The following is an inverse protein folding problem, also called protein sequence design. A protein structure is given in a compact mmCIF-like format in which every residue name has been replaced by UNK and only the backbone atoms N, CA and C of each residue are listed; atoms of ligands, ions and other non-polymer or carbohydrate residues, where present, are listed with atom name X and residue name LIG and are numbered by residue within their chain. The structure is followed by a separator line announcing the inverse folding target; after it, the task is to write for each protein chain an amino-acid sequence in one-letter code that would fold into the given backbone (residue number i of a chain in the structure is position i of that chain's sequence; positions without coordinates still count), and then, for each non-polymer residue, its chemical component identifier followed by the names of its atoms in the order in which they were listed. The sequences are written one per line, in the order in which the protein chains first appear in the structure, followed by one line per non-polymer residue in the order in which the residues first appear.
data_IF_556098197689
#
_entry.id   IF_556098197689
#
_cell.length_a   1.000
_cell.length_b   1.000
_cell.length_c   1.000
_cell.angle_alpha   90.00
_cell.angle_beta   90.00
_cell.angle_gamma   90.00
#
_symmetry.space_group_name_H-M   'P 1'
#
loop_
_entity.id
_entity.type
_entity.pdbx_description
1 polymer ?
#
# COMPACT_ATOMS: atom_id res chain seq x y z
N UNK A 1 13.20 6.49 6.92
CA UNK A 1 12.45 7.62 5.95
C UNK A 1 12.26 7.56 4.35
N UNK A 2 13.37 7.28 4.10
CA UNK A 2 14.19 7.28 2.56
C UNK A 2 13.44 6.13 1.60
N UNK A 3 13.47 5.39 2.29
CA UNK A 3 12.84 3.98 1.48
C UNK A 3 11.16 3.86 1.36
N UNK A 4 10.49 4.40 2.18
CA UNK A 4 8.98 4.83 1.90
C UNK A 4 8.20 4.92 0.89
N UNK A 5 8.64 5.99 -0.21
CA UNK A 5 8.17 6.07 -1.10
C UNK A 5 8.58 5.02 -1.95
N UNK A 6 9.42 4.56 -2.18
CA UNK A 6 9.97 3.26 -2.92
C UNK A 6 8.98 2.22 -2.75
N UNK A 7 8.58 1.53 -1.69
CA UNK A 7 7.79 0.35 -1.48
C UNK A 7 6.23 0.87 -2.24
N UNK A 8 6.25 1.71 -2.41
CA UNK A 8 5.14 2.05 -3.22
C UNK A 8 4.57 1.68 -4.96
N UNK A 9 5.88 1.82 -5.46
CA UNK A 9 6.11 1.47 -6.55
C UNK A 9 5.30 0.16 -7.16
N UNK A 10 5.93 -0.68 -6.37
CA UNK A 10 5.77 -1.82 -7.04
C UNK A 10 3.91 -2.07 -7.32
N UNK A 11 3.36 -1.36 -5.92
CA UNK A 11 2.08 -1.38 -6.02
C UNK A 11 1.51 -0.49 -6.76
N UNK A 12 1.78 0.47 -6.84
CA UNK A 12 1.36 1.44 -8.30
C UNK A 12 1.14 0.89 -9.67
N UNK A 13 2.84 0.02 -10.24
CA UNK A 13 2.95 -1.14 -10.96
C UNK A 13 1.50 -1.97 -11.39
N UNK A 14 1.42 -2.67 -10.03
CA UNK A 14 0.22 -3.88 -10.26
C UNK A 14 -1.29 -3.11 -10.58
N UNK A 15 -1.79 -1.88 -10.14
CA UNK A 15 -2.50 -1.30 -9.97
C UNK A 15 -2.71 -0.60 -11.23
N UNK A 16 -1.69 -0.14 -11.93
CA UNK A 16 -1.44 -0.09 -13.47
C UNK A 16 -1.81 -1.08 -14.63
N UNK A 17 -1.35 -2.58 -13.77
CA UNK A 17 -1.33 -3.90 -14.89
C UNK A 17 -3.47 -3.43 -15.00
N UNK A 18 -3.89 -3.59 -13.98
CA UNK A 18 -5.50 -3.33 -13.77
C UNK A 18 -6.29 -2.71 -14.94
N UNK A 19 -5.73 -1.26 -15.50
CA UNK A 19 -6.00 -0.51 -16.08
C UNK A 19 -5.99 -0.45 -17.70
N UNK A 20 -5.14 -1.63 -17.84
CA UNK A 20 -4.31 -1.78 -19.04
C UNK A 20 -5.30 -2.64 -20.07
N UNK A 21 -5.49 -2.59 -21.27
CA UNK A 21 -6.35 -3.89 -21.96
C UNK A 21 -6.31 -5.25 -21.92
N UNK A 22 -7.00 -6.00 -21.47
CA UNK A 22 -6.67 -7.63 -21.57
C UNK A 22 -5.66 -8.86 -22.29
N UNK A 23 -5.71 -7.70 -23.19
CA UNK A 23 -4.99 -8.22 -24.16
C UNK A 23 -3.48 -8.23 -24.58
N UNK A 24 -2.55 -7.47 -23.71
CA UNK A 24 -1.62 -6.57 -23.80
C UNK A 24 -0.28 -7.61 -23.61
N UNK A 25 -0.60 -8.39 -22.35
CA UNK A 25 -0.02 -9.33 -21.58
C UNK A 25 -0.76 -11.04 -21.75
N UNK A 26 -1.52 -11.10 -22.07
CA UNK A 26 -2.48 -12.03 -22.46
C UNK A 26 -2.57 -13.06 -20.76
N UNK A 27 -2.48 -14.25 -21.03
CA UNK A 27 -2.19 -15.18 -20.04
C UNK A 27 -1.20 -14.77 -18.72
N UNK A 28 0.45 -13.99 -19.16
CA UNK A 28 0.77 -13.38 -18.41
C UNK A 28 0.69 -12.31 -17.30
N UNK A 29 -0.50 -11.77 -17.30
CA UNK A 29 -1.07 -10.82 -16.78
C UNK A 29 -1.03 -11.04 -15.46
N UNK A 30 -1.91 -12.02 -15.17
CA UNK A 30 -2.31 -12.65 -13.28
C UNK A 30 -0.92 -12.91 -12.28
N UNK A 31 0.07 -13.42 -13.24
CA UNK A 31 1.39 -13.69 -12.45
C UNK A 31 2.09 -12.13 -12.35
N UNK A 32 1.95 -11.51 -13.34
CA UNK A 32 2.84 -10.38 -13.82
C UNK A 32 2.63 -9.78 -12.19
N UNK A 33 0.83 -9.61 -12.54
CA UNK A 33 -0.10 -8.81 -11.10
C UNK A 33 0.42 -9.16 -9.63
N UNK A 34 0.37 -10.89 -9.46
CA UNK A 34 0.62 -11.45 -8.60
C UNK A 34 1.90 -11.32 -7.96
N UNK A 35 2.82 -11.22 -8.85
CA UNK A 35 4.69 -11.08 -8.50
C UNK A 35 4.57 -9.87 -8.19
N UNK A 36 4.24 -9.10 -8.85
CA UNK A 36 4.13 -7.11 -8.03
C UNK A 36 3.55 -7.28 -6.90
N UNK A 37 2.52 -7.56 -6.30
CA UNK A 37 2.14 -7.55 -5.02
C UNK A 37 2.76 -8.67 -3.86
N UNK A 38 2.99 -9.60 -4.73
CA UNK A 38 4.03 -10.20 -3.75
C UNK A 38 5.70 -9.26 -3.18
N UNK A 39 6.29 -8.60 -4.06
CA UNK A 39 7.44 -7.56 -4.00
C UNK A 39 6.52 -6.91 -3.17
N UNK A 40 5.79 -6.15 -3.23
CA UNK A 40 4.88 -5.06 -1.92
C UNK A 40 4.89 -5.90 -0.94
N UNK A 41 4.21 -6.92 -0.88
CA UNK A 41 4.17 -7.48 0.66
C UNK A 41 5.11 -7.95 1.26
N UNK A 42 6.34 -8.21 0.65
CA UNK A 42 7.75 -8.51 0.52
C UNK A 42 8.42 -7.28 1.70
N UNK A 43 8.22 -6.12 1.04
CA UNK A 43 8.77 -5.01 1.61
C UNK A 43 8.30 -4.29 2.76
N UNK A 44 6.85 -4.58 3.12
CA UNK A 44 6.17 -4.20 4.45
C UNK A 44 6.80 -4.84 5.49
N UNK A 45 7.62 -5.57 5.81
CA UNK A 45 7.54 -6.10 6.83
C UNK A 45 8.96 -5.64 7.28
N UNK A 46 10.03 -4.94 6.96
CA UNK A 46 11.29 -5.06 6.96
C UNK A 46 11.63 -3.11 6.93
N UNK A 47 10.46 -2.87 6.08
CA UNK A 47 10.30 -1.34 5.95
C UNK A 47 9.24 -0.87 7.50
N UNK A 48 8.08 -1.60 7.83
CA UNK A 48 7.25 -1.59 9.33
C UNK A 48 8.63 -1.46 10.43
N UNK A 49 9.20 -2.41 10.08
CA UNK A 49 10.28 -2.82 11.31
C UNK A 49 11.41 -1.94 12.03
N UNK A 50 12.18 -1.01 10.86
CA UNK A 50 12.99 -0.28 10.60
C UNK A 50 12.13 0.88 10.88
N UNK A 51 11.03 1.60 10.15
CA UNK A 51 10.18 2.61 10.07
C UNK A 51 10.12 3.06 11.74
N UNK A 52 9.27 2.09 12.20
CA UNK A 52 8.81 2.76 13.55
C UNK A 52 9.83 3.10 14.81
N UNK A 53 10.65 2.12 14.81
CA UNK A 53 12.21 2.94 15.73
C UNK A 53 12.96 4.13 15.15
N UNK A 54 12.45 4.39 13.85
CA UNK A 54 13.43 5.55 13.36
C UNK A 54 12.71 7.00 13.48
N UNK A 55 11.31 6.71 13.38
CA UNK A 55 10.73 7.66 13.75
C UNK A 55 10.58 8.35 14.93
N UNK A 56 9.94 7.00 15.69
CA UNK A 56 9.51 7.36 17.26
C UNK A 56 10.41 7.20 18.40
N UNK A 57 11.59 6.23 18.00
CA UNK A 57 12.70 5.52 19.00
C UNK A 57 12.29 4.18 19.52
N UNK A 58 12.50 3.44 20.79
CA UNK A 58 12.60 2.29 20.86
C UNK A 58 11.84 2.30 22.29
N UNK A 59 11.41 3.25 23.11
CA UNK A 59 10.61 3.42 24.41
C UNK A 59 9.03 3.10 23.95
N UNK A 60 8.47 3.33 23.25
CA UNK A 60 6.96 3.15 23.16
C UNK A 60 6.52 2.40 21.85
N UNK A 61 7.55 1.04 21.12
CA UNK A 61 7.16 1.06 20.03
C UNK A 61 5.88 -0.45 20.35
N UNK A 62 6.05 -0.87 21.70
CA UNK A 62 4.76 -1.90 21.74
C UNK A 62 3.37 -0.71 21.63
N UNK A 63 3.33 0.04 22.30
CA UNK A 63 2.08 0.86 22.26
C UNK A 63 1.66 1.36 20.72
N UNK A 64 2.50 1.48 19.99
CA UNK A 64 2.88 2.44 18.13
C UNK A 64 2.08 0.67 18.14
N UNK A 65 2.60 -0.35 17.65
CA UNK A 65 2.60 -1.74 17.38
C UNK A 65 0.74 -1.84 17.95
N UNK A 66 0.84 -1.98 19.09
CA UNK A 66 -0.87 -2.44 19.76
C UNK A 66 -2.35 -1.48 19.02
N UNK A 67 -1.68 -0.08 18.31
CA UNK A 67 -2.43 0.83 18.14
C UNK A 67 -2.65 0.21 16.60
N UNK A 68 -1.40 0.02 15.78
CA UNK A 68 -1.50 0.01 14.40
C UNK A 68 -2.37 -1.38 14.22
N UNK A 69 -1.82 -2.60 14.61
CA UNK A 69 -2.17 -3.75 14.37
C UNK A 69 -4.11 -4.12 14.20
N UNK A 70 -4.95 -3.31 14.96
CA UNK A 70 -6.66 -3.95 15.05
C UNK A 70 -6.54 -2.39 14.12
N UNK A 71 -5.78 -1.41 13.41
CA UNK A 71 -6.39 -0.94 12.48
C UNK A 71 -5.89 -1.35 10.75
N UNK A 72 -5.05 -2.12 11.09
CA UNK A 72 -4.76 -3.60 9.57
C UNK A 72 -5.40 -4.34 9.71
N UNK A 73 -6.32 -5.01 10.49
CA UNK A 73 -6.85 -6.20 10.46
C UNK A 73 -8.52 -5.24 10.72
N UNK A 74 -9.01 -4.62 10.79
CA UNK A 74 -10.13 -3.51 10.26
C UNK A 74 -10.00 -3.22 8.81
N UNK A 75 -8.97 -2.48 8.26
CA UNK A 75 -9.12 -2.79 7.02
C UNK A 75 -8.89 -3.55 6.20
N UNK A 76 -8.49 -4.96 6.12
CA UNK A 76 -8.37 -5.96 5.68
C UNK A 76 -10.06 -6.25 5.53
N UNK A 77 -10.53 -6.58 6.77
CA UNK A 77 -12.02 -7.14 6.89
C UNK A 77 -12.81 -5.80 5.78
N UNK A 78 -12.47 -4.68 5.80
CA UNK A 78 -13.28 -3.75 5.06
C UNK A 78 -12.99 -4.23 3.67
N UNK A 79 -12.36 -4.35 3.15
CA UNK A 79 -11.67 -4.76 1.91
C UNK A 79 -12.76 -5.24 0.59
N UNK A 80 -12.74 -6.87 1.17
CA UNK A 80 -13.77 -7.60 0.89
C UNK A 80 -15.42 -7.19 0.52
N UNK A 81 -15.71 -6.16 1.61
CA UNK A 81 -17.07 -5.52 1.89
C UNK A 81 -16.98 -4.81 0.38
N UNK A 82 -16.09 -3.60 0.48
CA UNK A 82 -16.22 -2.65 -0.48
C UNK A 82 -15.61 -3.00 -1.59
N UNK A 83 -14.72 -3.81 -2.04
CA UNK A 83 -14.38 -4.16 -3.17
C UNK A 83 -15.46 -5.69 -3.56
N UNK A 84 -15.83 -6.19 -3.36
CA UNK A 84 -17.20 -7.23 -3.17
C UNK A 84 -18.50 -6.64 -3.77
N UNK A 85 -18.84 -4.90 -3.27
CA UNK A 85 -20.09 -4.53 -3.16
C UNK A 85 -19.65 -3.99 -4.61
N UNK A 86 -18.62 -3.08 -4.72
CA UNK A 86 -17.85 -2.85 -5.94
C UNK A 86 -18.13 -3.74 -7.50
N UNK A 87 -17.72 -4.69 -7.48
CA UNK A 87 -17.85 -5.75 -8.05
C UNK A 87 -19.10 -5.91 -8.70
N UNK A 88 -19.82 -6.78 -7.45
CA UNK A 88 -21.47 -6.50 -7.37
C UNK A 88 -22.23 -5.46 -8.45
N UNK A 89 -21.71 -3.99 -8.35
CA UNK A 89 -22.48 -2.89 -9.14
C UNK A 89 -21.53 -2.88 -10.10
N UNK A 90 -21.15 -4.20 -11.21
CA UNK A 90 -20.39 -4.13 -12.07
C UNK A 90 -19.59 -2.86 -12.37
N UNK A 91 -18.76 -2.42 -11.24
CA UNK A 91 -17.80 -1.22 -11.45
C UNK A 91 -16.25 -2.20 -12.31
N UNK A 92 -15.91 -1.39 -13.39
CA UNK A 92 -14.65 -1.94 -13.99
C UNK A 92 -13.54 -2.08 -13.27
N UNK A 93 -12.60 -2.91 -13.64
CA UNK A 93 -11.50 -3.13 -13.10
C UNK A 93 -10.02 -2.41 -13.07
N UNK A 94 -10.84 -1.67 -14.48
CA UNK A 94 -9.88 0.01 -14.71
C UNK A 94 -10.65 0.68 -13.83
N UNK A 95 -11.14 1.26 -13.07
CA UNK A 95 -12.00 2.42 -12.47
C UNK A 95 -11.39 1.97 -11.25
N UNK A 96 -11.40 0.63 -10.56
CA UNK A 96 -10.88 0.24 -9.36
C UNK A 96 -9.09 0.41 -9.15
N UNK A 97 -8.55 0.22 -10.55
CA UNK A 97 -7.48 0.34 -10.34
C UNK A 97 -6.72 1.79 -10.51
N UNK A 98 -7.71 2.65 -11.22
CA UNK A 98 -7.59 3.90 -10.82
C UNK A 98 -7.61 4.60 -9.37
N UNK A 99 -8.79 4.43 -9.02
CA UNK A 99 -9.16 4.52 -7.63
C UNK A 99 -7.82 4.34 -6.85
N UNK A 100 -7.44 3.04 -7.09
CA UNK A 100 -6.23 2.83 -6.07
C UNK A 100 -5.05 3.13 -6.36
N UNK A 101 -4.97 3.84 -7.62
CA UNK A 101 -3.42 4.50 -8.01
C UNK A 101 -3.52 5.73 -7.54
N UNK A 102 -5.03 6.63 -7.39
CA UNK A 102 -5.11 7.67 -6.84
C UNK A 102 -4.99 8.03 -5.64
N UNK A 103 -5.32 7.04 -4.52
CA UNK A 103 -4.92 6.58 -2.97
C UNK A 103 -3.64 6.58 -2.82
N UNK A 104 -2.75 5.36 -3.60
CA UNK A 104 -1.50 5.86 -3.61
C UNK A 104 -0.46 6.90 -3.87
N UNK A 105 -0.99 7.78 -4.54
CA UNK A 105 -0.32 8.77 -5.02
C UNK A 105 -0.60 9.83 -3.63
N UNK A 106 -1.97 9.59 -3.25
CA UNK A 106 -2.27 10.90 -1.82
C UNK A 106 -1.48 10.40 -0.84
N UNK A 107 -1.43 9.03 -0.72
CA UNK A 107 -0.44 8.66 0.47
C UNK A 107 0.95 8.58 0.39
N UNK A 108 1.44 8.56 -1.11
CA UNK A 108 2.74 9.01 -0.98
C UNK A 108 3.09 10.73 -0.90
N UNK A 109 2.02 11.94 -1.30
CA UNK A 109 2.34 12.84 -0.73
C UNK A 109 2.11 13.22 0.36
N UNK A 110 1.21 12.45 1.19
CA UNK A 110 0.93 12.70 2.63
C UNK A 110 2.57 12.29 3.36
N UNK A 111 3.14 11.40 2.95
CA UNK A 111 4.14 10.23 3.29
C UNK A 111 5.50 11.72 2.99
N UNK A 112 5.27 12.40 2.20
CA UNK A 112 6.23 13.50 2.04
C UNK A 112 5.95 14.90 2.37
N UNK A 113 5.14 15.15 2.64
CA UNK A 113 4.31 16.22 3.69
C UNK A 113 4.87 16.31 4.83
N UNK A 114 5.39 15.20 5.43
CA UNK A 114 5.33 14.39 7.15
C UNK A 114 6.83 15.29 7.06
N UNK A 115 7.63 16.50 7.68
CA UNK A 115 8.55 16.82 8.02
C UNK A 115 9.63 16.15 8.56
N UNK A 116 10.63 15.15 8.09
CA UNK A 116 11.47 14.22 8.44
C UNK A 116 12.14 15.23 9.50
N UNK A 117 12.25 15.79 9.44
CA UNK A 117 13.09 17.25 10.64
C UNK A 117 12.81 17.12 12.16
N UNK A 118 11.97 17.31 12.09
CA UNK A 118 11.28 17.41 13.28
C UNK A 118 10.96 16.17 14.04
N UNK A 119 10.99 15.30 13.61
CA UNK A 119 10.98 13.79 14.68
C UNK A 119 12.88 13.42 15.05
N UNK A 120 13.64 13.78 14.33
CA UNK A 120 14.99 13.24 14.88
C UNK A 120 15.55 14.15 16.08
N UNK A 121 14.35 15.09 16.39
CA UNK A 121 15.36 16.13 17.75
C UNK A 121 14.65 15.73 18.89
N UNK A 122 14.13 14.40 19.55
CA UNK A 122 13.43 14.04 20.73
C UNK A 122 13.92 13.07 21.03
#
# INVERSE_FOLDING_TARGET
LRLLPFSVIPLVAAFWLLTLPDNLFGAATPFIYMGLIGLNLGMVGPISGGLWPELFGTAHLGAIRSLTAPIVIAATAAAPVLFGLAVDMNISFSAIGLSGIIFLIGSALLAFSVPADKLATK
#
